data_IF_660433655037
#
_entry.id   IF_660433655037
#
_cell.length_a   1.000
_cell.length_b   1.000
_cell.length_c   1.000
_cell.angle_alpha   90.00
_cell.angle_beta   90.00
_cell.angle_gamma   90.00
#
_symmetry.space_group_name_H-M   'P 1'
#
loop_
_entity.id
_entity.type
_entity.pdbx_description
1 polymer ?
#
# COMPACT_ATOMS: atom_id res chain seq x y z
N UNK A 1 -0.54 26.23 -15.11
CA UNK A 1 -0.46 24.76 -14.76
C UNK A 1 -0.40 25.28 -13.11
N UNK A 2 -1.17 24.33 -12.25
CA UNK A 2 -0.76 25.04 -10.83
C UNK A 2 0.49 23.96 -10.44
N UNK A 3 1.19 25.12 -9.79
CA UNK A 3 2.45 24.61 -8.88
C UNK A 3 2.08 23.39 -7.92
N UNK A 4 3.18 22.48 -8.31
CA UNK A 4 3.58 21.25 -7.57
C UNK A 4 3.09 21.34 -5.95
N UNK A 5 2.99 22.95 -5.32
CA UNK A 5 3.30 22.99 -4.00
C UNK A 5 1.11 22.99 -4.01
N UNK A 6 0.59 22.95 -4.88
CA UNK A 6 -0.82 22.56 -4.37
C UNK A 6 -1.31 20.84 -3.99
N UNK A 7 0.00 19.76 -4.78
CA UNK A 7 -0.37 18.64 -4.70
C UNK A 7 1.07 18.20 -3.22
N UNK A 8 1.54 18.60 -2.72
CA UNK A 8 2.04 18.44 -1.61
C UNK A 8 1.54 17.03 -0.69
N UNK A 9 0.40 17.72 0.05
CA UNK A 9 -0.31 16.97 1.17
C UNK A 9 -1.14 15.74 0.50
N UNK A 10 -1.32 15.38 -1.05
CA UNK A 10 -1.58 14.17 -1.24
C UNK A 10 -0.55 12.98 -1.62
N UNK A 11 0.78 14.17 -1.97
CA UNK A 11 2.12 13.18 -1.54
C UNK A 11 2.55 12.54 -0.37
N UNK A 12 2.27 13.51 0.48
CA UNK A 12 2.43 13.18 1.71
C UNK A 12 1.62 11.88 1.99
N UNK A 13 0.51 11.72 1.24
CA UNK A 13 -0.62 10.65 1.61
C UNK A 13 -0.29 9.70 1.39
N UNK A 14 0.74 9.43 0.55
CA UNK A 14 1.16 7.96 0.05
C UNK A 14 1.92 7.62 1.29
N UNK A 15 2.63 8.07 1.47
CA UNK A 15 3.63 7.62 3.09
C UNK A 15 3.06 6.94 3.91
N UNK A 16 1.65 7.43 4.23
CA UNK A 16 0.82 6.94 5.63
C UNK A 16 0.69 5.17 5.75
N UNK A 17 0.80 4.49 4.92
CA UNK A 17 1.14 2.92 4.99
C UNK A 17 2.06 2.54 5.64
N UNK A 18 3.32 3.46 5.33
CA UNK A 18 4.85 3.08 6.07
C UNK A 18 5.07 3.31 6.99
N UNK A 19 4.07 4.83 7.69
CA UNK A 19 4.42 5.64 8.58
C UNK A 19 3.80 4.30 9.68
N UNK A 20 2.62 4.28 9.33
CA UNK A 20 1.67 3.27 10.41
C UNK A 20 2.26 1.71 10.31
N UNK A 21 3.15 0.97 9.44
CA UNK A 21 3.48 -0.06 9.53
C UNK A 21 4.77 -0.27 10.06
N UNK A 22 5.35 1.42 10.19
CA UNK A 22 6.79 1.61 10.56
C UNK A 22 6.34 1.90 12.60
N UNK A 23 5.12 2.45 13.17
CA UNK A 23 4.98 2.35 13.79
C UNK A 23 4.30 1.48 14.96
N UNK A 24 3.81 0.43 14.16
CA UNK A 24 3.12 -0.84 14.29
C UNK A 24 4.03 -1.73 14.91
N UNK A 25 5.16 -1.87 14.10
CA UNK A 25 6.21 -2.32 14.18
C UNK A 25 7.31 -2.29 15.49
N UNK A 26 7.34 -0.76 15.69
CA UNK A 26 7.89 -0.16 16.71
C UNK A 26 7.73 -0.27 18.20
N UNK A 27 6.30 0.34 18.18
CA UNK A 27 5.25 0.72 19.59
C UNK A 27 4.35 -0.06 20.24
N UNK A 28 4.08 -1.67 19.01
CA UNK A 28 3.63 -2.44 19.34
C UNK A 28 1.92 -1.83 19.26
N UNK A 29 1.83 -1.16 18.66
CA UNK A 29 0.58 -1.03 18.79
C UNK A 29 -0.85 -2.04 18.44
N UNK A 30 -1.86 -1.99 20.15
CA UNK A 30 -2.82 -2.97 19.98
C UNK A 30 -3.34 -2.73 18.97
N UNK A 31 -3.66 -2.33 17.69
CA UNK A 31 -4.68 -1.75 17.24
C UNK A 31 -5.45 -3.31 16.81
N UNK A 32 -6.81 -3.92 16.77
CA UNK A 32 -7.32 -5.10 15.84
C UNK A 32 -6.86 -4.87 14.41
N UNK A 33 -6.54 -5.65 13.96
CA UNK A 33 -6.15 -5.87 12.70
C UNK A 33 -7.38 -5.56 11.25
N UNK A 34 -8.60 -6.01 12.01
CA UNK A 34 -9.49 -5.79 10.87
C UNK A 34 -10.08 -4.48 10.93
N UNK A 35 -10.20 -3.64 12.25
CA UNK A 35 -9.80 -2.25 11.95
C UNK A 35 -9.45 -1.64 11.54
N UNK A 36 -7.72 -1.82 11.30
CA UNK A 36 -6.95 -1.19 10.54
C UNK A 36 -7.04 -1.04 9.11
N UNK A 37 -7.42 -2.84 8.44
CA UNK A 37 -8.15 -3.17 7.37
C UNK A 37 -8.83 -1.96 6.88
N UNK A 38 -10.20 -2.01 7.63
CA UNK A 38 -11.10 -1.01 6.89
C UNK A 38 -10.76 0.61 6.59
N UNK A 39 -10.22 1.00 8.47
CA UNK A 39 -9.77 1.96 8.14
C UNK A 39 -8.42 2.53 6.74
N UNK A 40 -7.71 1.40 6.68
CA UNK A 40 -6.79 1.70 5.35
C UNK A 40 -7.54 1.78 4.21
N UNK A 41 -8.54 0.68 4.14
CA UNK A 41 -9.11 0.06 2.64
C UNK A 41 -10.19 1.70 2.29
N UNK A 42 -10.78 2.15 3.01
CA UNK A 42 -11.07 3.78 3.34
C UNK A 42 -10.38 4.89 2.73
N UNK A 43 -9.23 4.92 3.95
CA UNK A 43 -8.37 6.18 3.50
C UNK A 43 -7.72 5.88 2.11
N UNK A 44 -6.75 4.84 1.45
CA UNK A 44 -6.64 4.45 0.51
C UNK A 44 -7.26 5.06 -0.93
N UNK A 45 -8.98 4.09 -0.75
CA UNK A 45 -9.98 4.72 -1.51
C UNK A 45 -9.81 5.97 -1.57
N UNK A 46 -9.87 6.81 -0.49
CA UNK A 46 -9.76 8.24 -0.26
C UNK A 46 -8.68 8.74 -1.20
N UNK A 47 -7.63 8.12 -1.14
CA UNK A 47 -6.29 8.85 -1.73
C UNK A 47 -6.12 8.99 -3.22
N UNK A 48 -6.79 7.41 -3.79
CA UNK A 48 -7.04 7.19 -5.32
C UNK A 48 -8.29 8.49 -5.69
N UNK A 49 -9.11 8.92 -5.04
CA UNK A 49 -10.05 9.77 -5.46
C UNK A 49 -9.38 10.93 -5.40
N UNK A 50 -8.45 11.42 -4.02
CA UNK A 50 -7.40 12.69 -4.64
C UNK A 50 -6.55 12.86 -5.93
N UNK A 51 -5.93 11.80 -6.41
CA UNK A 51 -5.16 12.06 -7.45
C UNK A 51 -5.96 11.80 -8.46
N UNK A 52 -7.41 11.44 -8.42
CA UNK A 52 -7.90 11.40 -9.85
C UNK A 52 -8.02 12.42 -10.22
N UNK A 53 -8.31 13.80 -9.69
CA UNK A 53 -8.61 15.26 -9.52
C UNK A 53 -7.09 15.85 -9.49
N UNK A 54 -6.53 15.21 -9.93
CA UNK A 54 -4.85 16.21 -10.62
C UNK A 54 -5.08 16.47 -12.00
N UNK A 55 -4.71 17.58 -11.83
CA UNK A 55 -4.77 18.64 -13.48
C UNK A 55 -3.85 17.98 -14.51
N UNK A 56 -3.08 16.72 -14.44
CA UNK A 56 -2.37 16.18 -15.24
C UNK A 56 -2.75 15.24 -16.10
N UNK A 57 -1.98 14.44 -16.74
CA UNK A 57 -2.44 13.02 -17.69
C UNK A 57 -2.93 11.65 -16.41
N UNK A 58 -4.01 11.18 -16.77
CA UNK A 58 -4.55 9.96 -15.94
C UNK A 58 -3.28 9.14 -15.35
N UNK A 59 -2.77 8.58 -16.05
CA UNK A 59 -2.06 7.33 -16.24
C UNK A 59 -1.16 7.87 -15.85
N UNK A 60 -0.31 9.19 -15.55
CA UNK A 60 1.11 10.10 -15.29
C UNK A 60 0.21 10.68 -13.47
N UNK A 61 -0.90 10.45 -13.22
CA UNK A 61 -1.68 10.99 -11.86
C UNK A 61 -1.71 9.44 -10.73
N UNK A 62 -2.17 8.49 -11.71
CA UNK A 62 -2.49 7.09 -11.06
C UNK A 62 -1.38 6.25 -10.43
N UNK A 63 -0.14 6.77 -11.33
CA UNK A 63 1.28 6.24 -11.19
C UNK A 63 1.76 6.87 -10.15
N UNK A 64 1.79 7.91 -10.22
CA UNK A 64 2.08 8.73 -9.32
C UNK A 64 1.81 8.59 -7.67
N UNK A 65 0.35 8.37 -7.56
CA UNK A 65 -0.47 7.88 -6.51
C UNK A 65 -0.04 6.43 -6.35
N UNK A 66 0.72 5.66 -7.08
CA UNK A 66 0.98 3.98 -6.27
C UNK A 66 2.33 4.09 -6.56
N UNK A 67 3.36 5.14 -6.43
CA UNK A 67 4.66 5.03 -6.86
C UNK A 67 4.75 4.20 -5.84
N UNK A 68 4.99 4.59 -4.45
CA UNK A 68 5.92 3.98 -3.51
C UNK A 68 5.09 2.25 -3.56
N UNK A 69 3.85 2.35 -3.67
CA UNK A 69 3.25 1.00 -3.68
C UNK A 69 3.97 0.14 -4.33
N UNK A 70 3.92 0.84 -5.87
CA UNK A 70 4.94 -0.03 -7.00
C UNK A 70 6.36 -0.09 -6.56
N UNK A 71 7.41 0.86 -6.34
CA UNK A 71 8.26 0.33 -5.62
C UNK A 71 8.72 -0.32 -4.67
N UNK A 72 7.71 -0.65 -3.65
CA UNK A 72 7.69 -1.71 -2.10
C UNK A 72 7.23 -3.14 -3.05
N UNK A 73 6.27 -3.14 -3.82
CA UNK A 73 6.38 -4.37 -4.23
C UNK A 73 7.20 -4.59 -5.60
N UNK A 74 7.65 -4.12 -6.24
CA UNK A 74 9.15 -4.43 -6.87
C UNK A 74 10.20 -5.08 -5.77
N UNK A 75 10.53 -4.15 -5.01
CA UNK A 75 11.30 -4.80 -3.67
C UNK A 75 11.20 -6.01 -2.84
N UNK A 76 9.28 -6.35 -2.46
CA UNK A 76 8.96 -7.23 -2.03
C UNK A 76 9.33 -8.59 -3.05
N UNK A 77 8.97 -8.45 -4.27
CA UNK A 77 9.09 -9.31 -5.49
C UNK A 77 10.58 -9.85 -5.41
N UNK A 78 11.75 -8.77 -5.25
CA UNK A 78 12.64 -9.33 -5.06
C UNK A 78 13.54 -9.79 -3.86
N UNK A 79 13.00 -9.57 -2.81
CA UNK A 79 13.46 -9.97 -1.69
C UNK A 79 12.59 -11.31 -1.00
N UNK A 80 11.21 -11.33 -1.36
CA UNK A 80 10.67 -12.80 -0.81
C UNK A 80 10.57 -13.94 -2.57
N UNK A 81 10.73 -13.39 -3.09
CA UNK A 81 10.10 -14.20 -4.39
C UNK A 81 11.30 -14.93 -4.91
N UNK A 82 12.49 -13.51 -4.94
CA UNK A 82 13.54 -14.02 -6.15
C UNK A 82 14.86 -14.17 -5.18
N UNK A 83 14.86 -14.13 -3.74
CA UNK A 83 16.13 -14.77 -2.77
C UNK A 83 15.47 -15.61 -2.44
N UNK A 84 16.48 -16.64 -1.58
CA UNK A 84 16.43 -17.34 -0.51
C UNK A 84 16.62 -16.49 0.74
N UNK A 85 15.74 -17.25 2.09
CA UNK A 85 16.18 -16.61 3.23
C UNK A 85 17.26 -15.73 3.77
N UNK A 86 18.18 -16.34 3.43
CA UNK A 86 19.43 -16.27 4.07
C UNK A 86 20.31 -15.59 3.00
N UNK A 87 19.70 -14.92 2.08
CA UNK A 87 20.08 -13.79 0.78
C UNK A 87 19.43 -12.25 1.60
N UNK A 88 18.76 -12.63 2.08
CA UNK A 88 17.82 -11.11 2.19
C UNK A 88 18.03 -10.16 2.60
N UNK A 89 17.88 -9.19 2.30
CA UNK A 89 17.83 -7.72 3.25
C UNK A 89 16.80 -7.66 4.11
N UNK A 90 17.27 -7.65 6.08
CA UNK A 90 16.06 -7.82 6.23
C UNK A 90 15.68 -6.47 6.84
N UNK A 91 16.25 -5.51 6.31
CA UNK A 91 15.66 -4.11 6.20
C UNK A 91 14.90 -3.59 5.39
N UNK A 92 15.18 -4.31 4.11
CA UNK A 92 14.63 -4.42 3.14
C UNK A 92 13.57 -4.68 3.17
N UNK A 93 13.05 -6.18 3.46
CA UNK A 93 12.37 -6.89 4.00
C UNK A 93 11.41 -6.68 4.71
N UNK A 94 11.65 -6.31 5.82
CA UNK A 94 10.48 -5.22 6.95
C UNK A 94 10.01 -4.23 6.78
N UNK A 95 10.59 -2.99 5.68
CA UNK A 95 9.97 -1.81 5.27
C UNK A 95 8.96 -2.28 4.33
N UNK A 96 9.25 -3.72 3.09
CA UNK A 96 7.81 -3.75 2.28
C UNK A 96 6.55 -4.29 2.76
N UNK A 97 7.31 -5.52 4.32
CA UNK A 97 6.34 -5.99 4.95
C UNK A 97 5.37 -4.49 5.67
N UNK A 98 6.05 -3.98 6.39
CA UNK A 98 5.79 -3.03 6.93
C UNK A 98 4.50 -2.17 6.39
N UNK A 99 4.80 -1.74 4.84
CA UNK A 99 3.84 -1.20 3.68
C UNK A 99 2.50 -1.90 4.08
N UNK A 100 2.13 -3.07 4.03
CA UNK A 100 1.22 -3.86 4.36
C UNK A 100 1.07 -4.17 4.67
N UNK A 101 1.31 -4.32 6.44
CA UNK A 101 0.53 -4.52 7.55
C UNK A 101 -0.74 -4.37 7.36
N UNK A 102 -1.16 -3.00 6.75
CA UNK A 102 -3.08 -2.66 6.96
C UNK A 102 -3.43 -3.47 6.17
N UNK A 103 -3.23 -4.03 5.36
CA UNK A 103 -4.41 -4.95 4.25
C UNK A 103 -3.59 -6.99 4.24
N UNK A 104 -3.17 -6.90 5.22
CA UNK A 104 -2.39 -8.69 5.75
C UNK A 104 -3.63 -9.30 5.81
N UNK A 105 -4.41 -8.35 7.27
CA UNK A 105 -6.00 -9.50 7.74
C UNK A 105 -6.71 -9.26 6.21
N UNK A 106 -7.14 -8.43 5.28
CA UNK A 106 -8.36 -8.60 5.01
C UNK A 106 -7.40 -10.33 3.12
N UNK A 107 -6.04 -10.42 3.48
CA UNK A 107 -5.94 -11.16 2.58
C UNK A 107 -5.71 -12.77 3.31
N UNK A 108 -5.02 -12.42 4.47
CA UNK A 108 -5.31 -14.05 5.03
C UNK A 108 -6.83 -14.47 5.34
N UNK A 109 -7.50 -13.55 5.18
CA UNK A 109 -9.00 -13.73 5.25
C UNK A 109 -9.60 -14.71 4.47
N UNK A 110 -9.26 -13.79 3.20
CA UNK A 110 -9.71 -14.13 1.36
C UNK A 110 -8.96 -15.54 1.24
N UNK A 111 -7.79 -16.14 1.74
CA UNK A 111 -7.20 -17.26 1.33
C UNK A 111 -6.71 -18.24 2.82
N UNK A 112 -8.09 -18.63 3.51
CA UNK A 112 -7.74 -18.90 4.54
C UNK A 112 -7.51 -20.64 4.74
N UNK A 113 -7.13 -21.11 3.79
CA UNK A 113 -6.48 -22.79 3.25
C UNK A 113 -5.14 -22.25 2.92
N UNK A 114 -4.54 -21.13 2.89
CA UNK A 114 -3.12 -20.52 2.58
C UNK A 114 -2.22 -20.08 3.45
N UNK A 115 -1.12 -20.72 4.04
CA UNK A 115 -0.59 -20.67 5.17
C UNK A 115 0.85 -20.17 4.65
N UNK A 116 1.11 -19.91 3.78
CA UNK A 116 2.38 -18.84 3.01
C UNK A 116 1.87 -17.38 3.02
N UNK A 117 3.04 -16.78 3.77
CA UNK A 117 3.03 -15.73 4.12
C UNK A 117 3.38 -14.37 2.87
N UNK A 118 3.79 -15.15 2.27
CA UNK A 118 4.81 -14.54 0.69
C UNK A 118 3.49 -14.46 -0.07
N UNK A 119 2.59 -15.27 -0.39
CA UNK A 119 1.23 -15.37 -1.12
C UNK A 119 0.56 -14.45 -0.10
N UNK A 120 -0.03 -14.17 1.12
CA UNK A 120 -0.86 -13.46 1.53
C UNK A 120 -0.28 -12.17 1.34
N UNK A 121 0.88 -11.96 2.02
CA UNK A 121 1.27 -10.90 1.51
C UNK A 121 1.25 -10.07 0.02
N UNK A 122 1.47 -10.78 -1.30
CA UNK A 122 1.39 -10.56 -2.33
C UNK A 122 -0.33 -9.93 -2.77
N UNK A 123 -1.00 -10.99 -2.08
CA UNK A 123 -2.63 -10.28 -2.16
C UNK A 123 -3.07 -9.60 -1.57
N UNK A 124 -1.94 -9.03 -0.45
CA UNK A 124 -2.68 -7.73 0.15
C UNK A 124 -1.94 -6.28 -0.84
N UNK A 125 -0.58 -6.30 -1.35
CA UNK A 125 -0.63 -5.76 -2.40
C UNK A 125 -1.71 -5.26 -3.42
N UNK A 126 -2.51 -6.78 -3.85
CA UNK A 126 -3.29 -6.26 -4.61
C UNK A 126 -4.26 -5.86 -4.81
N UNK A 127 -5.00 -5.82 -2.87
CA UNK A 127 -5.92 -5.20 -2.52
C UNK A 127 -5.87 -3.81 -2.18
N UNK A 128 -4.80 -3.13 -1.62
CA UNK A 128 -4.24 -2.05 -1.65
C UNK A 128 -4.29 -0.98 -3.39
N UNK A 129 -3.98 -2.29 -4.15
CA UNK A 129 -4.39 -1.55 -5.52
C UNK A 129 -5.52 -1.69 -6.01
N UNK A 130 -5.93 -2.20 -5.67
CA UNK A 130 -8.14 -1.95 -5.95
C UNK A 130 -8.41 -0.85 -5.26
N UNK A 131 -8.54 -0.86 -3.84
CA UNK A 131 -9.08 -0.13 -3.38
C UNK A 131 -8.33 1.90 -3.45
N UNK A 132 -7.25 1.83 -4.07
CA UNK A 132 -6.66 2.76 -4.61
C UNK A 132 -7.29 2.86 -6.25
N UNK A 133 -7.53 2.14 -6.70
CA UNK A 133 -7.98 1.99 -8.08
C UNK A 133 -9.49 2.12 -7.95
N UNK A 134 -10.60 1.48 -7.39
CA UNK A 134 -11.97 2.16 -6.77
C UNK A 134 -12.10 3.46 -6.86
N UNK A 135 -11.42 3.98 -6.02
CA UNK A 135 -11.23 5.26 -5.44
C UNK A 135 -10.82 6.48 -7.11
N UNK A 136 -10.15 6.18 -7.31
CA UNK A 136 -9.58 6.84 -8.72
C UNK A 136 -10.47 6.93 -9.59
N UNK A 137 -11.17 5.55 -9.80
CA UNK A 137 -12.45 5.78 -11.26
C UNK A 137 -13.33 6.04 -10.93
N UNK A 138 -14.02 6.18 -9.42
CA UNK A 138 -15.32 5.93 -9.13
C UNK A 138 -15.85 7.52 -9.29
N UNK A 139 -14.97 9.10 -9.17
CA UNK A 139 -15.49 10.14 -10.01
C UNK A 139 -15.65 10.96 -11.44
N UNK A 140 -15.62 9.27 -12.22
CA UNK A 140 -16.44 9.62 -13.58
C UNK A 140 -17.82 10.27 -13.78
N UNK A 141 -17.56 11.42 -13.99
CA UNK A 141 -18.63 12.18 -13.93
C UNK A 141 -17.40 12.58 -15.69
#
# INVERSE_FOLDING_TARGET
MKKISNYIVDILLILAPFIYGYLVNTLILPFYPFTMQLVFFIFWFFVGIRFSKWNISKWKSFLIGNSLWLISFVLFIWQFILLDDVARNINIAVLVQNCMLPFVYGAAKLLPFIHNGTIIMFNAYIFMLIAFSIGFFVKKK
#
